data_IF_088251391019
#
_entry.id   IF_088251391019
#
_cell.length_a   1.000
_cell.length_b   1.000
_cell.length_c   1.000
_cell.angle_alpha   90.00
_cell.angle_beta   90.00
_cell.angle_gamma   90.00
#
_symmetry.space_group_name_H-M   'P 1'
#
loop_
_entity.id
_entity.type
_entity.pdbx_description
1 polymer ?
2 non-polymer ?
3 non-polymer ?
4 non-polymer ?
5 water ?
#
# COMPACT_ATOMS: atom_id res chain seq x y z
N UNK A 1 15.04 4.34 8.60
CA UNK A 1 14.54 5.68 8.81
C UNK A 1 13.03 5.48 8.58
N UNK A 2 12.67 4.29 8.67
CA UNK A 2 11.29 3.87 8.46
C UNK A 2 10.31 3.92 9.68
N UNK A 3 10.80 4.22 10.82
CA UNK A 3 10.35 3.71 12.08
C UNK A 3 8.95 4.06 12.50
N UNK A 4 8.46 5.25 12.25
CA UNK A 4 7.10 5.57 12.71
C UNK A 4 6.04 4.77 11.88
N UNK A 5 6.42 4.23 10.70
CA UNK A 5 5.53 3.40 9.89
C UNK A 5 5.30 2.01 10.44
N UNK A 6 6.21 1.56 11.30
CA UNK A 6 6.23 0.15 11.69
C UNK A 6 5.06 -0.13 12.60
N UNK A 7 4.46 -1.29 12.42
CA UNK A 7 3.40 -1.74 13.29
C UNK A 7 2.24 -2.32 12.51
N UNK A 8 1.14 -2.50 13.23
CA UNK A 8 -0.09 -3.07 12.69
C UNK A 8 -1.13 -1.96 12.57
N UNK A 9 -1.76 -1.91 11.41
CA UNK A 9 -2.64 -0.80 11.04
C UNK A 9 -3.94 -1.37 10.44
N UNK A 10 -5.05 -0.68 10.74
CA UNK A 10 -6.37 -1.11 10.30
C UNK A 10 -7.04 -0.06 9.40
N UNK A 11 -7.67 -0.49 8.32
CA UNK A 11 -8.33 0.48 7.45
C UNK A 11 -9.57 1.06 8.16
N UNK A 12 -9.69 2.41 8.12
CA UNK A 12 -10.87 3.04 8.76
C UNK A 12 -11.40 4.19 7.89
N UNK A 13 -10.95 4.34 6.65
CA UNK A 13 -11.62 5.22 5.70
C UNK A 13 -11.08 4.88 4.32
N UNK A 14 -11.94 4.99 3.30
CA UNK A 14 -11.48 4.79 1.93
C UNK A 14 -12.27 5.68 0.97
N UNK A 15 -11.51 6.36 0.11
CA UNK A 15 -12.08 7.26 -0.90
C UNK A 15 -11.52 6.86 -2.28
N UNK A 16 -12.44 6.62 -3.23
CA UNK A 16 -12.10 6.41 -4.63
C UNK A 16 -11.36 5.10 -4.90
N UNK A 17 -11.48 4.11 -4.02
CA UNK A 17 -10.80 2.83 -4.29
C UNK A 17 -11.45 2.14 -5.50
N UNK A 18 -12.74 2.26 -5.71
CA UNK A 18 -13.33 1.66 -6.89
C UNK A 18 -12.73 2.26 -8.16
N UNK A 19 -12.55 3.58 -8.19
CA UNK A 19 -11.95 4.20 -9.36
C UNK A 19 -10.53 3.63 -9.60
N UNK A 20 -9.76 3.50 -8.54
CA UNK A 20 -8.38 3.00 -8.69
C UNK A 20 -8.41 1.55 -9.20
N UNK A 21 -9.21 0.69 -8.58
CA UNK A 21 -9.30 -0.69 -9.05
C UNK A 21 -9.77 -0.78 -10.50
N UNK A 22 -10.79 0.01 -10.84
CA UNK A 22 -11.29 -0.07 -12.22
C UNK A 22 -10.19 0.36 -13.19
N UNK A 23 -9.42 1.38 -12.85
CA UNK A 23 -8.32 1.84 -13.72
C UNK A 23 -7.33 0.74 -13.98
N UNK A 24 -7.07 -0.11 -12.97
CA UNK A 24 -6.17 -1.24 -13.09
C UNK A 24 -6.82 -2.44 -13.81
N UNK A 25 -8.08 -2.37 -14.18
CA UNK A 25 -8.72 -3.46 -14.89
C UNK A 25 -9.29 -4.54 -13.98
N UNK A 26 -9.47 -4.22 -12.69
CA UNK A 26 -10.08 -5.19 -11.76
C UNK A 26 -11.56 -5.35 -12.10
N UNK A 27 -12.04 -6.57 -12.17
CA UNK A 27 -13.41 -6.81 -12.54
C UNK A 27 -14.43 -6.43 -11.46
N UNK A 28 -15.67 -6.26 -11.92
CA UNK A 28 -16.67 -5.67 -11.03
C UNK A 28 -16.88 -6.49 -9.78
N UNK A 29 -16.83 -7.81 -9.85
CA UNK A 29 -17.16 -8.61 -8.69
C UNK A 29 -16.07 -8.51 -7.62
N UNK A 30 -14.81 -8.45 -8.06
CA UNK A 30 -13.72 -8.22 -7.14
C UNK A 30 -13.79 -6.81 -6.53
N UNK A 31 -14.15 -5.81 -7.36
CA UNK A 31 -14.33 -4.47 -6.80
C UNK A 31 -15.41 -4.43 -5.75
N UNK A 32 -16.50 -5.15 -6.00
CA UNK A 32 -17.59 -5.18 -5.05
C UNK A 32 -17.13 -5.68 -3.69
N UNK A 33 -16.49 -6.86 -3.66
CA UNK A 33 -16.04 -7.40 -2.38
C UNK A 33 -15.00 -6.47 -1.75
N UNK A 34 -14.05 -6.00 -2.56
CA UNK A 34 -12.98 -5.13 -2.04
C UNK A 34 -13.55 -3.86 -1.42
N UNK A 35 -14.65 -3.34 -1.93
CA UNK A 35 -15.22 -2.11 -1.40
C UNK A 35 -15.78 -2.28 0.01
N UNK A 36 -15.99 -3.52 0.45
CA UNK A 36 -16.52 -3.87 1.77
C UNK A 36 -15.47 -4.54 2.65
N UNK A 37 -14.23 -4.60 2.20
CA UNK A 37 -13.17 -5.26 2.96
C UNK A 37 -12.34 -4.21 3.68
N UNK A 38 -11.93 -4.51 4.92
CA UNK A 38 -11.10 -3.63 5.70
C UNK A 38 -9.80 -4.35 6.04
N UNK A 39 -8.75 -4.16 5.28
CA UNK A 39 -7.51 -4.90 5.54
C UNK A 39 -6.81 -4.41 6.80
N UNK A 40 -5.95 -5.32 7.26
CA UNK A 40 -4.94 -5.03 8.27
C UNK A 40 -3.58 -5.08 7.57
N UNK A 41 -2.81 -4.01 7.73
CA UNK A 41 -1.48 -3.93 7.15
C UNK A 41 -0.45 -3.98 8.28
N UNK A 42 0.53 -4.86 8.12
CA UNK A 42 1.57 -5.02 9.13
C UNK A 42 2.90 -4.68 8.45
N UNK A 43 3.62 -3.73 9.02
CA UNK A 43 4.90 -3.28 8.47
C UNK A 43 5.97 -3.56 9.54
N UNK A 44 6.96 -4.37 9.20
CA UNK A 44 8.02 -4.73 10.11
C UNK A 44 9.35 -4.57 9.40
N UNK A 45 10.40 -4.38 10.20
CA UNK A 45 11.75 -4.31 9.66
C UNK A 45 12.66 -5.25 10.40
N UNK A 46 13.67 -5.74 9.67
CA UNK A 46 14.76 -6.52 10.23
C UNK A 46 16.02 -6.04 9.50
N UNK A 47 16.78 -5.21 10.19
CA UNK A 47 17.87 -4.59 9.50
C UNK A 47 17.37 -3.77 8.39
N UNK A 48 17.98 -3.99 7.23
CA UNK A 48 17.67 -3.25 6.02
C UNK A 48 16.40 -3.79 5.29
N UNK A 49 15.80 -4.81 5.76
CA UNK A 49 14.72 -5.47 5.02
C UNK A 49 13.37 -5.15 5.68
N UNK A 50 12.45 -4.61 4.89
CA UNK A 50 11.09 -4.39 5.34
C UNK A 50 10.22 -5.54 4.84
N UNK A 51 9.23 -5.92 5.64
CA UNK A 51 8.19 -6.85 5.23
C UNK A 51 6.85 -6.19 5.48
N UNK A 52 6.03 -6.18 4.42
CA UNK A 52 4.73 -5.52 4.45
C UNK A 52 3.68 -6.59 4.12
N UNK A 53 2.87 -6.91 5.14
CA UNK A 53 1.79 -7.87 5.01
C UNK A 53 0.48 -7.11 4.89
N UNK A 54 -0.40 -7.58 4.00
CA UNK A 54 -1.76 -7.03 3.91
C UNK A 54 -2.70 -8.23 4.05
N UNK A 55 -3.50 -8.19 5.13
CA UNK A 55 -4.36 -9.30 5.47
C UNK A 55 -5.82 -8.87 5.40
N UNK A 56 -6.67 -9.78 4.91
CA UNK A 56 -8.10 -9.49 4.93
C UNK A 56 -8.86 -10.79 4.78
N UNK A 57 -10.20 -10.66 4.87
CA UNK A 57 -11.09 -11.77 4.58
C UNK A 57 -11.18 -12.11 3.12
N UNK A 58 -10.61 -11.32 2.22
CA UNK A 58 -10.72 -11.52 0.80
C UNK A 58 -9.39 -11.94 0.18
N UNK A 59 -8.44 -11.02 0.08
CA UNK A 59 -7.10 -11.28 -0.44
C UNK A 59 -6.08 -11.04 0.67
N UNK A 60 -4.96 -11.79 0.64
CA UNK A 60 -3.77 -11.54 1.47
C UNK A 60 -2.57 -11.38 0.53
N UNK A 61 -1.65 -10.52 0.95
CA UNK A 61 -0.36 -10.39 0.27
C UNK A 61 0.75 -10.23 1.30
N UNK A 62 1.98 -10.49 0.85
CA UNK A 62 3.16 -10.20 1.64
C UNK A 62 4.31 -9.91 0.67
N UNK A 63 5.04 -8.84 0.95
CA UNK A 63 6.25 -8.49 0.22
C UNK A 63 7.38 -8.22 1.20
N UNK A 64 8.61 -8.56 0.80
CA UNK A 64 9.80 -8.14 1.51
C UNK A 64 10.71 -7.42 0.51
N UNK A 65 11.38 -6.38 1.00
CA UNK A 65 12.20 -5.58 0.12
C UNK A 65 13.22 -4.80 0.95
N UNK A 66 14.29 -4.43 0.27
CA UNK A 66 15.22 -3.44 0.80
C UNK A 66 14.88 -2.13 0.17
N UNK A 67 14.94 -1.15 1.02
CA UNK A 67 14.67 0.20 0.54
C UNK A 67 15.59 0.54 -0.69
N UNK A 68 15.09 1.11 -1.85
CA UNK A 68 15.95 1.54 -2.91
C UNK A 68 16.48 0.43 -3.80
N UNK A 69 15.97 -0.81 -3.63
CA UNK A 69 16.42 -1.93 -4.44
C UNK A 69 15.19 -2.56 -5.11
N UNK A 70 15.22 -2.66 -6.41
CA UNK A 70 14.08 -3.21 -7.16
C UNK A 70 13.81 -4.65 -6.73
N UNK A 71 12.53 -5.02 -6.75
CA UNK A 71 12.09 -6.39 -6.45
C UNK A 71 10.94 -6.75 -7.37
N UNK A 72 10.81 -8.04 -7.67
CA UNK A 72 9.64 -8.55 -8.34
C UNK A 72 8.46 -8.66 -7.37
N UNK A 73 7.27 -8.38 -7.84
CA UNK A 73 6.07 -8.44 -7.02
C UNK A 73 4.92 -8.96 -7.86
N UNK A 74 4.05 -9.73 -7.23
CA UNK A 74 2.80 -10.17 -7.84
C UNK A 74 1.69 -9.63 -6.95
N UNK A 75 0.92 -8.67 -7.47
CA UNK A 75 0.01 -7.91 -6.63
C UNK A 75 -1.24 -8.69 -6.27
N UNK A 76 -2.07 -8.08 -5.42
CA UNK A 76 -3.30 -8.73 -4.95
C UNK A 76 -4.24 -9.06 -6.11
N UNK A 77 -4.20 -8.23 -7.14
CA UNK A 77 -4.97 -8.40 -8.37
C UNK A 77 -4.17 -9.10 -9.47
N UNK A 78 -3.08 -9.77 -9.12
CA UNK A 78 -2.35 -10.69 -9.98
C UNK A 78 -1.55 -9.99 -11.10
N UNK A 79 -1.20 -8.73 -10.93
CA UNK A 79 -0.24 -8.09 -11.84
C UNK A 79 1.18 -8.49 -11.44
N UNK A 80 2.01 -8.85 -12.42
CA UNK A 80 3.43 -9.12 -12.22
C UNK A 80 4.20 -7.85 -12.56
N UNK A 81 4.77 -7.23 -11.54
CA UNK A 81 5.33 -5.90 -11.66
C UNK A 81 6.77 -5.86 -11.16
N UNK A 82 7.46 -4.81 -11.57
CA UNK A 82 8.79 -4.46 -11.06
C UNK A 82 8.59 -3.32 -10.06
N UNK A 83 9.05 -3.48 -8.84
CA UNK A 83 8.74 -2.58 -7.77
C UNK A 83 9.98 -1.99 -7.11
N UNK A 84 9.83 -0.80 -6.56
CA UNK A 84 10.88 -0.22 -5.73
C UNK A 84 10.19 0.66 -4.71
N UNK A 85 10.70 0.64 -3.48
CA UNK A 85 10.16 1.42 -2.38
C UNK A 85 11.30 2.29 -1.85
N UNK A 86 11.00 3.57 -1.62
CA UNK A 86 11.97 4.52 -1.11
C UNK A 86 11.27 5.45 -0.11
N UNK A 87 12.07 6.18 0.64
CA UNK A 87 11.59 7.27 1.46
C UNK A 87 11.83 8.58 0.70
N UNK A 88 10.81 9.42 0.64
CA UNK A 88 10.85 10.65 -0.16
C UNK A 88 10.00 11.68 0.61
N UNK A 89 10.64 12.71 1.14
CA UNK A 89 9.88 13.68 1.92
C UNK A 89 9.24 13.09 3.16
N UNK A 90 9.85 12.04 3.69
CA UNK A 90 9.30 11.35 4.84
C UNK A 90 8.18 10.38 4.50
N UNK A 91 7.82 10.28 3.24
CA UNK A 91 6.76 9.36 2.78
C UNK A 91 7.41 8.09 2.26
N UNK A 92 6.72 6.98 2.47
CA UNK A 92 7.18 5.70 1.90
C UNK A 92 6.54 5.60 0.51
N UNK A 93 7.33 5.65 -0.56
CA UNK A 93 6.84 5.68 -1.92
C UNK A 93 7.14 4.34 -2.57
N UNK A 94 6.09 3.64 -2.96
CA UNK A 94 6.19 2.34 -3.63
C UNK A 94 5.74 2.55 -5.08
N UNK A 95 6.67 2.33 -6.02
CA UNK A 95 6.41 2.46 -7.45
C UNK A 95 6.38 1.07 -8.06
N UNK A 96 5.31 0.76 -8.79
CA UNK A 96 5.17 -0.48 -9.55
C UNK A 96 5.14 -0.16 -11.03
N UNK A 97 5.89 -0.94 -11.82
CA UNK A 97 5.98 -0.79 -13.28
C UNK A 97 5.69 -2.10 -13.96
N UNK A 98 4.87 -2.09 -15.00
CA UNK A 98 4.60 -3.31 -15.76
C UNK A 98 4.01 -2.86 -17.11
N UNK A 99 4.45 -3.48 -18.20
CA UNK A 99 3.84 -3.20 -19.52
C UNK A 99 3.89 -1.70 -19.87
N UNK A 100 4.87 -0.98 -19.36
CA UNK A 100 4.92 0.46 -19.58
C UNK A 100 4.01 1.30 -18.68
N UNK A 101 3.13 0.63 -17.92
CA UNK A 101 2.26 1.27 -16.93
C UNK A 101 3.00 1.53 -15.64
N UNK A 102 2.41 2.39 -14.86
CA UNK A 102 2.96 2.60 -13.54
C UNK A 102 1.80 2.89 -12.59
N UNK A 103 2.07 2.57 -11.33
CA UNK A 103 1.20 3.03 -10.25
C UNK A 103 2.06 3.29 -9.01
N UNK A 104 1.65 4.26 -8.21
CA UNK A 104 2.32 4.55 -6.97
C UNK A 104 1.37 4.30 -5.79
N UNK A 105 1.97 3.78 -4.72
CA UNK A 105 1.34 3.56 -3.43
C UNK A 105 2.18 4.36 -2.44
N UNK A 106 1.66 5.49 -1.97
CA UNK A 106 2.42 6.43 -1.17
C UNK A 106 1.83 6.44 0.24
N UNK A 107 2.67 6.23 1.24
CA UNK A 107 2.21 6.22 2.63
C UNK A 107 2.87 7.40 3.37
N UNK A 108 2.06 8.20 4.05
CA UNK A 108 2.58 9.27 4.91
C UNK A 108 1.82 9.26 6.22
N UNK A 109 2.47 9.69 7.28
CA UNK A 109 1.86 9.80 8.59
C UNK A 109 1.39 11.22 8.75
N UNK A 110 0.12 11.35 9.05
CA UNK A 110 -0.51 12.67 9.26
C UNK A 110 -1.34 12.55 10.56
N UNK A 111 -0.94 13.33 11.59
CA UNK A 111 -1.63 13.20 12.78
C UNK A 111 -1.79 11.83 13.39
N UNK A 112 -0.73 11.05 13.24
CA UNK A 112 -0.71 9.70 13.77
C UNK A 112 -1.42 8.64 12.95
N UNK A 113 -2.07 9.06 11.86
CA UNK A 113 -2.74 8.08 11.00
C UNK A 113 -1.86 7.91 9.76
N UNK A 114 -1.91 6.70 9.23
CA UNK A 114 -1.17 6.38 8.02
C UNK A 114 -2.15 6.58 6.85
N UNK A 115 -1.76 7.49 5.97
CA UNK A 115 -2.55 7.83 4.81
C UNK A 115 -1.86 7.19 3.59
N UNK A 116 -2.60 6.30 2.93
CA UNK A 116 -2.15 5.59 1.72
C UNK A 116 -2.84 6.22 0.51
N UNK A 117 -2.04 6.78 -0.38
CA UNK A 117 -2.56 7.37 -1.60
C UNK A 117 -2.13 6.48 -2.77
N UNK A 118 -3.11 6.01 -3.53
CA UNK A 118 -2.91 5.10 -4.64
C UNK A 118 -3.25 5.86 -5.93
N UNK A 119 -2.30 5.92 -6.87
CA UNK A 119 -2.52 6.65 -8.11
C UNK A 119 -2.23 5.75 -9.28
N UNK A 120 -3.17 5.67 -10.23
CA UNK A 120 -2.95 4.97 -11.51
C UNK A 120 -3.81 5.70 -12.53
N UNK A 121 -3.22 5.98 -13.70
CA UNK A 121 -4.00 6.76 -14.66
C UNK A 121 -4.33 8.12 -14.03
N UNK A 122 -5.59 8.50 -14.13
CA UNK A 122 -6.07 9.69 -13.45
C UNK A 122 -6.64 9.42 -12.08
N UNK A 123 -6.81 8.15 -11.71
CA UNK A 123 -7.46 7.78 -10.46
C UNK A 123 -6.54 8.00 -9.28
N UNK A 124 -7.08 8.66 -8.25
CA UNK A 124 -6.37 8.94 -7.01
C UNK A 124 -7.27 8.48 -5.87
N UNK A 125 -6.82 7.46 -5.14
CA UNK A 125 -7.54 6.89 -4.01
C UNK A 125 -6.79 7.22 -2.72
N UNK A 126 -7.54 7.58 -1.68
CA UNK A 126 -6.96 7.87 -0.38
C UNK A 126 -7.56 6.93 0.65
N UNK A 127 -6.72 6.14 1.31
CA UNK A 127 -7.14 5.20 2.33
C UNK A 127 -6.44 5.53 3.62
N UNK A 128 -7.20 5.56 4.69
CA UNK A 128 -6.69 5.94 5.99
C UNK A 128 -6.63 4.69 6.88
N UNK A 129 -5.46 4.50 7.48
CA UNK A 129 -5.21 3.40 8.40
C UNK A 129 -4.88 3.97 9.77
N UNK A 130 -5.38 3.25 10.79
CA UNK A 130 -5.19 3.60 12.20
C UNK A 130 -4.38 2.49 12.88
N UNK A 131 -3.52 2.86 13.80
CA UNK A 131 -2.86 1.83 14.60
C UNK A 131 -3.94 0.93 15.35
N UNK A 132 -3.77 -0.38 15.29
CA UNK A 132 -4.39 -1.19 16.27
C UNK A 132 -4.22 -0.66 17.70
N UNK A 133 -5.31 -0.69 18.45
CA UNK A 133 -5.26 -0.28 19.85
C UNK A 133 -4.55 -1.28 20.76
X LIG B 1 -4.49 -1.38 0.55
X LIG B 1 -5.34 -0.79 1.31
X LIG B 1 -3.41 -1.82 0.95
X LIG B 1 -4.86 -1.48 -0.91
X LIG B 1 -3.97 -2.37 -1.75
X LIG B 1 -4.38 -2.41 -3.21
X LIG B 1 -3.59 -3.44 -4.01
X LIG B 1 -3.82 -3.39 -5.51
X LIG B 1 -5.28 -3.47 -5.96
X LIG B 1 -5.97 -4.75 -5.53
X LIG B 1 -7.50 -4.73 -5.78
X LIG B 1 -8.28 -6.00 -5.33
X LIG B 1 -8.04 -6.49 -3.87
X LIG B 1 -8.25 -5.53 -2.69
X LIG B 1 -7.76 -6.04 -1.25
X LIG B 1 -6.39 -6.49 -1.04
X LIG B 1 -6.09 -7.00 0.39
X LIG B 1 -4.76 -7.69 0.35
X LIG C 1 -16.21 -2.71 10.86
X LIG C 1 -15.29 -3.30 11.75
X LIG C 1 -13.82 -2.91 11.49
X LIG C 1 -13.68 -1.48 11.22
X LIG C 1 -14.12 -0.53 12.22
X LIG C 1 -13.79 0.85 11.75
X LIG C 1 -14.49 1.21 10.62
X LIG C 1 -14.37 2.59 10.28
X LIG C 1 -15.08 2.95 8.98
X LIG C 1 -14.40 2.27 7.91
X LIG C 1 -14.78 2.83 6.69
X LIG C 1 -14.07 2.17 5.55
X LIG C 1 -14.79 1.01 5.17
X LIG C 1 -14.19 0.44 4.00
X LIG C 1 -14.95 -0.82 3.67
X LIG C 1 -16.29 -0.41 3.25
X LIG D 1 20.39 -8.20 4.29
X LIG D 1 20.35 -8.91 3.05
X LIG D 1 19.84 -8.14 1.88
X LIG D 1 19.66 -8.97 0.68
X LIG D 1 19.15 -8.17 -0.40
X LIG D 1 20.29 -7.35 -0.94
X LIG D 1 19.93 -6.58 -2.12
X LIG D 1 21.08 -5.79 -2.54
X LIG D 1 21.30 -4.74 -1.59
X LIG D 1 22.32 -3.82 -1.83
X LIG D 1 22.29 -2.38 -1.40
X LIG D 1 21.82 -2.06 0.04
X LIG D 1 22.69 -1.34 0.96
X LIG D 1 22.43 -1.11 2.25
X LIG D 1 22.83 -2.44 2.80
X LIG D 1 21.75 -3.32 2.95
X LIG E 1 -0.10 -15.65 -4.56
X LIG E 1 0.94 -14.90 -5.32
X LIG E 1 0.79 -13.51 -5.16
X LIG E 1 -0.55 -13.02 -5.57
X LIG E 1 -1.58 -13.67 -4.75
X LIG E 1 -2.98 -13.17 -5.05
X LIG E 1 -0.21 -15.94 -3.21
X LIG E 1 2.21 -15.48 -5.69
X LIG E 1 1.89 -12.98 -5.82
X LIG E 1 -0.56 -11.93 -5.05
X LIG E 1 -1.44 -15.14 -4.92
X LIG E 1 -3.74 -12.77 -3.86
X LIG E 1 -4.32 -14.00 -2.80
X LIG E 1 -5.08 -14.86 -3.74
X LIG E 1 -5.06 -13.49 -1.80
X LIG E 1 -3.19 -14.73 -2.28
#
# INVERSE_FOLDING_TARGET
>A
MVDAFLGTWKLVDSKNFDDYMKSLGVGFATRQVASMTKPTTIIEKNGDILTLKTHSTFKNTEISFKLGVEFDETTADDRKVKSIVTLDGGKLVHLQKWDGQETTLVRELIDGKLILTLTHGTAVCTRTYEKEA
>B hetero
1 PLM C1 O1 O2 C2 C3 C4 C5 C6 C7 C8 C9 CA CB CC CD CE CF CG
>C hetero
1 P6G O1 C2 C3 O4 C5 C6 O7 C8 C9 O10 C11 C12 O13 C14 C15 O16
>D hetero
1 P6G O1 C2 C3 O4 C5 C6 O7 C8 C9 O10 C11 C12 O13 C14 C15 O16
>E hetero
1 GLP C1 C2 C3 C4 C5 C6 O1 N2 O3 O4 O5 O6 P O1P O2P O3P
#
